data_IF_128947001733
#
_entry.id   IF_128947001733
#
_cell.length_a   1.000
_cell.length_b   1.000
_cell.length_c   1.000
_cell.angle_alpha   90.00
_cell.angle_beta   90.00
_cell.angle_gamma   90.00
#
_symmetry.space_group_name_H-M   'P 1'
#
loop_
_entity.id
_entity.type
_entity.pdbx_description
1 polymer ?
#
# COMPACT_ATOMS: atom_id res chain seq x y z
N UNK A 1 2.99 -4.76 22.16
CA UNK A 1 1.80 -4.55 23.55
C UNK A 1 2.59 -3.23 24.03
N UNK A 2 1.79 -2.49 24.15
CA UNK A 2 2.28 -0.90 24.66
C UNK A 2 1.07 -0.34 24.31
N UNK A 3 1.15 1.40 24.89
CA UNK A 3 0.32 1.86 25.11
C UNK A 3 -0.57 2.29 23.91
N UNK A 4 -1.75 2.16 24.05
CA UNK A 4 -2.91 2.26 22.51
C UNK A 4 -2.86 3.47 22.06
N UNK A 5 -2.47 3.31 20.58
CA UNK A 5 -2.40 5.03 19.97
C UNK A 5 -3.95 5.14 19.14
N UNK A 6 -4.80 6.10 19.89
CA UNK A 6 -5.78 6.77 19.20
C UNK A 6 -5.55 6.95 18.00
N UNK A 7 -6.85 7.12 17.24
CA UNK A 7 -6.91 7.62 15.83
C UNK A 7 -7.64 8.67 15.91
N UNK A 8 -7.31 10.03 15.48
CA UNK A 8 -7.84 10.87 15.47
C UNK A 8 -8.23 11.66 14.03
N UNK A 9 -9.95 11.68 14.18
CA UNK A 9 -10.55 11.81 12.67
C UNK A 9 -10.53 13.32 12.84
N UNK A 10 -10.92 14.09 11.55
CA UNK A 10 -11.05 15.39 11.14
C UNK A 10 -11.79 15.49 10.14
N UNK A 11 -13.02 16.24 10.42
CA UNK A 11 -14.24 16.36 9.12
C UNK A 11 -13.62 18.08 8.29
N UNK A 12 -13.15 17.62 7.23
CA UNK A 12 -12.60 18.37 6.09
C UNK A 12 -14.12 19.06 5.76
N UNK A 13 -15.03 18.06 5.45
CA UNK A 13 -15.58 18.69 4.28
C UNK A 13 -16.90 17.04 4.45
N UNK A 14 -18.63 18.04 4.53
CA UNK A 14 -19.52 17.37 4.83
C UNK A 14 -20.84 18.03 4.45
N UNK A 15 -21.62 17.71 3.12
CA UNK A 15 -22.51 17.81 2.53
C UNK A 15 -23.39 16.87 3.02
N UNK A 16 -23.22 16.09 3.90
CA UNK A 16 -24.82 14.91 4.26
C UNK A 16 -25.03 15.56 5.38
N UNK A 17 -24.45 16.23 6.24
CA UNK A 17 -25.04 16.86 7.85
C UNK A 17 -24.72 15.89 8.46
N UNK A 18 -24.14 14.84 8.52
CA UNK A 18 -23.60 13.52 9.80
C UNK A 18 -23.21 14.57 11.18
N UNK A 19 -24.26 14.10 12.03
CA UNK A 19 -23.68 14.82 13.96
C UNK A 19 -22.40 13.80 14.03
N UNK A 20 -21.66 14.12 15.23
CA UNK A 20 -21.03 13.97 15.30
C UNK A 20 -20.79 12.32 16.12
N UNK A 21 -21.66 12.13 16.63
CA UNK A 21 -22.33 10.66 16.72
C UNK A 21 -22.49 9.29 15.47
N UNK A 22 -22.97 10.36 14.80
CA UNK A 22 -23.16 8.99 13.65
C UNK A 22 -22.01 8.82 12.58
N UNK A 23 -20.96 10.07 12.59
CA UNK A 23 -19.35 9.85 12.21
C UNK A 23 -18.87 8.92 12.93
N UNK A 24 -19.11 9.04 14.08
CA UNK A 24 -18.04 8.15 15.17
C UNK A 24 -18.81 6.77 15.13
N UNK A 25 -20.16 6.54 15.21
CA UNK A 25 -20.30 5.10 15.37
C UNK A 25 -20.37 4.49 13.45
N UNK A 26 -20.57 5.30 12.71
CA UNK A 26 -20.16 5.17 10.54
C UNK A 26 -18.65 4.43 11.14
N UNK A 27 -17.98 5.65 11.99
CA UNK A 27 -16.36 5.06 11.57
C UNK A 27 -15.99 3.91 12.97
N UNK A 28 -16.51 3.76 13.16
CA UNK A 28 -16.27 2.32 14.15
C UNK A 28 -16.74 1.22 13.89
N UNK A 29 -17.80 1.35 13.09
CA UNK A 29 -18.46 0.13 12.04
C UNK A 29 -17.46 -0.55 11.04
N UNK A 30 -17.34 0.73 10.57
CA UNK A 30 -15.72 0.52 9.56
C UNK A 30 -14.87 -0.19 9.83
N UNK A 31 -14.47 0.00 11.02
CA UNK A 31 -13.43 -0.80 11.96
C UNK A 31 -13.56 -2.43 12.03
N UNK A 32 -14.63 -2.72 11.95
CA UNK A 32 -15.32 -3.95 11.93
C UNK A 32 -15.65 -4.95 11.06
N UNK A 33 -14.84 -4.10 9.84
CA UNK A 33 -15.46 -5.04 8.47
C UNK A 33 -14.42 -5.84 7.79
N UNK A 34 -13.08 -5.82 8.38
CA UNK A 34 -11.84 -5.86 7.90
C UNK A 34 -11.57 -7.46 7.72
N UNK A 35 -11.78 -8.21 6.68
CA UNK A 35 -11.49 -8.91 5.78
C UNK A 35 -10.40 -10.21 6.40
N UNK A 36 -9.15 -9.42 6.51
CA UNK A 36 -8.16 -10.08 6.97
C UNK A 36 -8.52 -10.59 8.52
N UNK A 37 -9.16 -9.68 9.67
CA UNK A 37 -9.10 -10.78 10.89
C UNK A 37 -10.78 -10.28 11.52
N UNK A 38 -10.92 -11.18 12.43
CA UNK A 38 -12.46 -11.38 13.06
C UNK A 38 -12.37 -10.26 14.51
N UNK A 39 -10.89 -9.11 14.31
CA UNK A 39 -11.05 -8.07 15.31
C UNK A 39 -11.36 -6.87 14.79
N UNK A 40 -11.70 -5.94 15.72
CA UNK A 40 -11.86 -4.54 15.10
C UNK A 40 -10.33 -4.28 15.42
N UNK A 41 -10.17 -3.57 14.39
CA UNK A 41 -8.77 -2.65 13.67
C UNK A 41 -8.96 -1.27 14.22
N UNK A 42 -7.67 -0.26 14.59
CA UNK A 42 -7.29 1.02 14.77
C UNK A 42 -7.67 1.94 14.00
N UNK A 43 -8.17 1.55 12.38
CA UNK A 43 -8.53 2.71 11.37
C UNK A 43 -9.31 1.56 10.35
N UNK A 44 -10.55 2.32 10.14
CA UNK A 44 -11.50 1.71 9.03
C UNK A 44 -10.91 1.35 8.26
N UNK A 45 -11.78 -0.20 7.50
CA UNK A 45 -11.64 -1.34 6.65
C UNK A 45 -10.88 -0.22 5.22
N UNK A 46 -11.64 0.79 4.58
CA UNK A 46 -11.04 1.55 3.38
C UNK A 46 -9.48 2.09 3.67
N UNK A 47 -9.24 2.57 4.39
CA UNK A 47 -8.23 3.45 4.82
C UNK A 47 -7.23 2.55 5.07
N UNK A 48 -7.21 1.44 5.43
CA UNK A 48 -6.22 0.61 5.98
C UNK A 48 -5.65 0.03 4.12
N UNK A 49 -6.97 -0.63 3.28
CA UNK A 49 -6.93 -1.20 2.06
C UNK A 49 -5.94 -0.73 1.13
N UNK A 50 -6.45 1.23 1.13
CA UNK A 50 -5.89 2.12 0.53
C UNK A 50 -4.09 1.93 0.76
N UNK A 51 -3.67 1.94 1.98
CA UNK A 51 -2.29 1.48 2.52
C UNK A 51 -1.80 0.09 2.03
N UNK A 52 -2.28 -0.46 1.88
CA UNK A 52 -2.13 -1.74 1.31
C UNK A 52 -1.95 -1.90 -0.38
N UNK A 53 -2.78 -1.14 -1.47
CA UNK A 53 -2.87 -1.07 -2.40
C UNK A 53 -1.67 -0.37 -2.57
N UNK A 54 -1.35 0.79 -2.00
CA UNK A 54 -0.27 1.69 -2.22
C UNK A 54 0.99 0.73 -1.89
N UNK A 55 1.09 0.21 -1.16
CA UNK A 55 2.55 -0.37 -0.47
C UNK A 55 2.81 -1.57 -1.47
N UNK A 56 1.17 -2.25 -2.15
CA UNK A 56 1.49 -3.49 -2.71
C UNK A 56 1.75 -2.81 -4.34
N UNK A 57 1.53 -1.66 -4.62
CA UNK A 57 1.82 -0.94 -6.03
C UNK A 57 3.69 -0.41 -5.94
N UNK A 58 3.84 -0.34 -4.50
CA UNK A 58 5.54 -0.68 -4.74
C UNK A 58 6.35 -1.47 -5.06
N UNK A 59 6.11 -2.55 -4.40
CA UNK A 59 6.57 -3.89 -4.90
C UNK A 59 6.28 -4.62 -6.12
N UNK A 60 5.29 -4.14 -6.80
CA UNK A 60 5.21 -4.71 -8.27
C UNK A 60 5.73 -4.21 -8.97
N UNK A 61 6.28 -2.56 -9.04
CA UNK A 61 6.90 -1.88 -9.56
C UNK A 61 8.38 -2.27 -9.50
N UNK A 62 9.04 -3.02 -8.14
CA UNK A 62 10.45 -2.92 -8.25
C UNK A 62 10.35 -4.36 -8.85
N UNK A 63 9.54 -5.20 -8.64
CA UNK A 63 10.07 -6.21 -9.51
C UNK A 63 9.75 -6.41 -11.01
N UNK A 64 9.39 -5.33 -11.75
CA UNK A 64 9.02 -4.86 -13.17
C UNK A 64 10.46 -4.80 -13.78
N UNK A 65 11.09 -3.52 -12.58
CA UNK A 65 12.56 -3.09 -12.84
C UNK A 65 13.43 -3.54 -12.50
N UNK A 66 13.26 -5.07 -11.91
CA UNK A 66 14.44 -5.79 -11.85
C UNK A 66 14.06 -7.59 -12.18
N UNK A 67 14.31 -7.68 -13.86
CA UNK A 67 14.15 -8.80 -14.22
C UNK A 67 15.14 -9.73 -13.77
N UNK A 68 14.39 -10.46 -12.63
CA UNK A 68 15.43 -11.47 -12.45
C UNK A 68 15.79 -12.73 -13.55
N UNK A 69 16.46 -12.38 -14.02
CA UNK A 69 17.04 -13.44 -15.33
C UNK A 69 17.22 -14.51 -14.74
N UNK A 70 16.56 -15.79 -14.14
CA UNK A 70 17.11 -16.77 -13.11
C UNK A 70 17.40 -17.79 -15.00
N UNK A 71 18.46 -17.56 -15.63
CA UNK A 71 18.90 -18.50 -16.31
C UNK A 71 19.53 -19.57 -15.32
N UNK A 72 18.60 -21.04 -15.69
CA UNK A 72 19.06 -22.49 -15.45
C UNK A 72 20.24 -23.24 -15.38
N UNK A 73 21.40 -22.35 -16.03
CA UNK A 73 22.79 -22.88 -16.15
C UNK A 73 23.52 -21.24 -15.77
N UNK A 74 23.99 -21.88 -14.90
CA UNK A 74 25.58 -21.31 -14.34
C UNK A 74 26.32 -22.04 -13.43
N UNK A 75 26.87 -23.00 -13.15
CA UNK A 75 27.91 -23.03 -12.31
C UNK A 75 29.43 -22.37 -12.18
N UNK A 76 29.35 -21.20 -11.37
CA UNK A 76 30.64 -20.60 -11.11
C UNK A 76 30.60 -19.61 -9.98
N UNK A 77 31.53 -20.35 -9.00
CA UNK A 77 32.23 -20.09 -7.94
C UNK A 77 32.74 -18.48 -7.88
N UNK A 78 32.45 -17.85 -7.45
CA UNK A 78 33.36 -16.38 -6.47
C UNK A 78 33.05 -15.49 -7.95
N UNK A 79 32.26 -14.11 -7.31
CA UNK A 79 33.29 -12.98 -6.84
C UNK A 79 32.80 -11.79 -6.27
N UNK A 80 32.99 -10.96 -5.03
CA UNK A 80 32.85 -9.84 -4.72
C UNK A 80 32.64 -8.65 -5.65
N UNK A 81 31.13 -7.99 -5.60
CA UNK A 81 30.62 -6.90 -5.94
C UNK A 81 30.28 -6.02 -5.19
N UNK A 82 31.05 -5.33 -4.73
CA UNK A 82 30.16 -3.79 -4.01
C UNK A 82 28.37 -3.70 -4.13
N UNK A 83 27.35 -3.54 -3.53
CA UNK A 83 26.66 -3.42 -3.63
C UNK A 83 26.26 -1.32 -3.23
N UNK A 84 26.97 -0.56 -4.24
CA UNK A 84 27.44 1.14 -3.77
C UNK A 84 25.69 1.39 -3.18
N UNK A 85 25.67 1.50 -1.98
CA UNK A 85 24.57 2.09 -1.37
C UNK A 85 24.74 3.84 -1.73
N UNK A 86 23.97 4.18 -2.83
CA UNK A 86 23.13 5.48 -2.81
C UNK A 86 21.98 5.85 -3.96
N UNK A 87 21.16 5.00 -4.04
CA UNK A 87 19.86 5.31 -4.53
C UNK A 87 18.90 6.13 -3.34
N UNK A 88 18.93 7.56 -3.50
CA UNK A 88 18.42 8.63 -2.80
C UNK A 88 16.98 8.10 -3.44
N UNK A 89 15.51 7.98 -2.49
CA UNK A 89 14.30 6.99 -2.80
C UNK A 89 13.46 8.77 -3.41
N UNK A 90 14.62 10.02 -3.16
CA UNK A 90 13.49 11.35 -3.21
C UNK A 90 13.92 11.75 -4.20
N UNK A 91 14.69 11.64 -5.33
CA UNK A 91 14.70 12.04 -6.85
C UNK A 91 14.12 11.63 -7.63
N UNK A 92 13.03 12.13 -8.12
CA UNK A 92 12.27 11.69 -9.17
C UNK A 92 11.95 12.95 -10.43
N UNK A 93 12.27 12.85 -11.03
CA UNK A 93 11.74 13.70 -12.27
C UNK A 93 10.29 13.79 -12.24
N UNK A 94 9.78 14.78 -12.68
CA UNK A 94 8.15 15.00 -13.42
C UNK A 94 7.85 14.09 -14.14
N UNK A 95 8.76 13.65 -14.96
CA UNK A 95 8.86 12.29 -16.41
C UNK A 95 8.40 11.15 -15.51
N UNK A 96 9.16 10.83 -14.67
CA UNK A 96 9.39 9.35 -13.93
C UNK A 96 8.13 9.42 -13.60
N UNK A 97 7.62 10.42 -12.94
CA UNK A 97 6.59 10.59 -11.43
C UNK A 97 4.84 10.20 -12.95
N UNK A 98 5.03 10.67 -14.01
CA UNK A 98 3.88 10.04 -14.74
C UNK A 98 4.04 8.89 -15.89
N UNK A 99 5.08 8.05 -15.48
CA UNK A 99 5.78 6.80 -16.22
C UNK A 99 5.20 5.63 -15.46
N UNK A 100 4.82 6.18 -13.99
CA UNK A 100 5.12 5.15 -12.95
C UNK A 100 3.61 5.08 -12.34
N UNK A 101 3.09 5.07 -13.13
CA UNK A 101 1.18 4.85 -12.83
C UNK A 101 0.86 3.30 -12.90
N UNK A 102 0.73 2.30 -12.13
CA UNK A 102 -0.08 1.42 -12.12
C UNK A 102 -0.47 0.79 -13.27
N UNK A 103 -0.50 0.54 -14.27
CA UNK A 103 -1.71 0.31 -15.00
C UNK A 103 -1.83 -1.38 -15.07
N UNK A 104 -3.47 -1.77 -14.33
CA UNK A 104 -3.83 -2.91 -14.23
C UNK A 104 -4.13 -3.37 -15.16
N UNK A 105 -4.08 -4.68 -15.66
CA UNK A 105 -4.87 -5.77 -16.33
C UNK A 105 -6.69 -5.71 -15.98
N UNK A 106 -7.41 -5.08 -16.59
CA UNK A 106 -8.70 -4.94 -17.17
C UNK A 106 -9.39 -6.12 -15.97
N UNK A 107 -8.70 -7.52 -16.48
CA UNK A 107 -9.70 -8.17 -15.70
C UNK A 107 -9.24 -8.11 -13.81
N UNK A 108 -8.57 -7.61 -13.71
CA UNK A 108 -7.95 -7.67 -12.07
C UNK A 108 -8.37 -6.56 -11.41
N UNK A 109 -8.86 -5.59 -12.21
CA UNK A 109 -9.16 -4.08 -11.72
C UNK A 109 -9.97 -4.07 -10.98
N UNK A 110 -11.31 -4.97 -10.53
CA UNK A 110 -12.31 -4.65 -9.99
C UNK A 110 -11.63 -6.01 -8.61
N UNK A 111 -10.83 -6.44 -8.70
CA UNK A 111 -10.60 -7.44 -7.61
C UNK A 111 -9.82 -6.99 -6.24
N UNK A 112 -9.94 -7.23 -5.12
CA UNK A 112 -8.67 -7.17 -4.19
C UNK A 112 -7.60 -7.54 -4.24
N UNK A 113 -7.24 -7.53 -5.42
CA UNK A 113 -5.54 -8.06 -5.38
C UNK A 113 -4.55 -7.65 -4.46
N UNK A 114 -4.67 -6.63 -3.80
CA UNK A 114 -3.79 -6.17 -2.36
C UNK A 114 -3.98 -6.68 -1.08
N UNK A 115 -5.38 -7.45 -0.84
CA UNK A 115 -5.83 -8.03 -0.01
C UNK A 115 -5.01 -9.86 0.33
#
# INVERSE_FOLDING_TARGET
MGTARPTLYHVLHDDNKFSSDDIQQLTYWLCHTDMRCTKSVSIPAPVYYAHLAAYGSRSLDFDANHPTHRNENDNDDNDDENVDDEDDPTSYSIEDIKTKVMIFDPKVANDMWFI
#
